data_IF_246448134334
#
_entry.id   IF_246448134334
#
_cell.length_a   1.000
_cell.length_b   1.000
_cell.length_c   1.000
_cell.angle_alpha   90.00
_cell.angle_beta   90.00
_cell.angle_gamma   90.00
#
_symmetry.space_group_name_H-M   'P 1'
#
loop_
_entity.id
_entity.type
_entity.pdbx_description
1 polymer ?
#
# COMPACT_ATOMS: atom_id res chain seq x y z
N UNK A 1 16.31 -12.65 2.92
CA UNK A 1 17.56 -11.95 2.35
C UNK A 1 17.60 -10.17 2.78
N UNK A 2 18.94 -10.24 2.94
CA UNK A 2 18.60 -8.56 4.12
C UNK A 2 19.57 -7.40 3.06
N UNK A 3 18.85 -6.69 2.52
CA UNK A 3 19.09 -5.41 1.85
C UNK A 3 19.49 -4.40 2.12
N UNK A 4 20.71 -3.72 2.05
CA UNK A 4 20.93 -2.19 2.59
C UNK A 4 21.52 -1.46 1.70
N UNK A 5 20.38 -0.40 1.86
CA UNK A 5 20.55 0.82 0.77
C UNK A 5 20.97 2.07 1.22
N UNK A 6 21.74 2.85 0.66
CA UNK A 6 22.66 4.41 1.09
C UNK A 6 21.46 5.17 0.28
N UNK A 7 21.49 6.30 0.44
CA UNK A 7 20.77 7.46 0.24
C UNK A 7 20.88 8.40 1.21
N UNK A 8 21.70 9.44 0.01
CA UNK A 8 22.29 10.34 0.68
C UNK A 8 22.92 9.90 2.22
N UNK A 9 22.39 10.52 3.44
CA UNK A 9 22.77 10.43 4.64
C UNK A 9 21.78 9.58 5.68
N UNK A 10 20.78 9.17 4.59
CA UNK A 10 19.83 8.06 5.27
C UNK A 10 20.18 6.53 4.97
N UNK A 11 20.02 5.53 5.94
CA UNK A 11 20.31 4.30 5.73
C UNK A 11 19.22 3.70 5.46
N UNK A 12 18.85 2.26 4.88
CA UNK A 12 17.55 1.76 5.08
C UNK A 12 18.46 0.00 4.91
N UNK A 13 17.52 -0.62 6.42
CA UNK A 13 17.64 -1.94 6.44
C UNK A 13 16.62 -2.75 6.05
N UNK A 14 16.68 -3.77 5.58
CA UNK A 14 15.59 -4.42 5.12
C UNK A 14 15.41 -5.74 5.24
N UNK A 15 14.92 -6.96 6.08
CA UNK A 15 14.68 -8.41 6.07
C UNK A 15 13.02 -8.62 5.16
N UNK A 16 12.86 -9.89 4.97
CA UNK A 16 11.72 -10.56 4.41
C UNK A 16 11.77 -12.15 4.03
N UNK A 17 10.83 -12.41 4.87
CA UNK A 17 10.12 -13.89 4.86
C UNK A 17 9.59 -14.42 4.33
N UNK A 18 9.60 -15.39 3.22
CA UNK A 18 8.76 -16.07 2.77
C UNK A 18 8.29 -17.37 3.01
N UNK A 19 7.26 -17.77 3.44
CA UNK A 19 6.83 -19.44 4.09
C UNK A 19 5.63 -19.97 3.29
N UNK A 20 5.65 -20.68 2.55
CA UNK A 20 4.80 -21.30 1.60
C UNK A 20 4.56 -22.96 2.01
N UNK A 21 3.40 -23.46 3.11
CA UNK A 21 3.20 -24.57 3.80
C UNK A 21 2.22 -25.27 2.39
N UNK A 22 1.71 -26.16 1.76
CA UNK A 22 0.29 -26.34 1.28
C UNK A 22 -0.07 -25.27 0.45
N UNK A 23 -1.11 -24.95 0.95
CA UNK A 23 -2.03 -23.80 0.14
C UNK A 23 -2.01 -22.78 0.82
N UNK A 24 -0.90 -22.64 1.84
CA UNK A 24 -0.66 -21.00 2.60
C UNK A 24 0.41 -20.39 1.91
N UNK A 25 0.30 -19.10 1.27
CA UNK A 25 1.49 -18.21 1.19
C UNK A 25 1.41 -17.03 2.43
N UNK A 26 2.53 -16.98 3.43
CA UNK A 26 2.37 -16.38 4.34
C UNK A 26 3.97 -15.12 4.15
N UNK A 27 3.82 -14.20 4.33
CA UNK A 27 4.52 -13.01 4.06
C UNK A 27 4.79 -12.11 5.31
N UNK A 28 6.21 -11.87 5.35
CA UNK A 28 6.73 -10.29 6.42
C UNK A 28 7.72 -9.83 6.31
N UNK A 29 7.81 -8.34 6.12
CA UNK A 29 8.65 -8.05 5.92
C UNK A 29 9.23 -7.09 6.75
N UNK A 30 10.28 -6.19 7.38
CA UNK A 30 10.78 -5.46 7.92
C UNK A 30 11.65 -4.33 7.52
N UNK A 31 11.69 -2.94 7.73
CA UNK A 31 12.51 -2.07 7.42
C UNK A 31 13.12 -1.28 8.36
N UNK A 32 14.01 -0.90 8.37
CA UNK A 32 14.60 0.21 9.53
C UNK A 32 15.51 1.93 8.91
N UNK A 33 14.39 2.54 8.91
CA UNK A 33 15.65 3.62 8.34
C UNK A 33 16.18 4.70 9.66
N UNK A 34 17.65 4.80 9.37
CA UNK A 34 18.29 5.69 10.36
C UNK A 34 19.39 6.34 9.80
N UNK A 35 20.09 7.50 10.05
CA UNK A 35 20.98 8.10 9.49
C UNK A 35 20.47 10.15 10.15
N UNK A 36 20.81 10.58 9.15
CA UNK A 36 20.20 12.24 9.10
C UNK A 36 19.35 12.15 8.02
N UNK A 37 18.19 13.44 8.45
CA UNK A 37 17.88 14.42 7.38
C UNK A 37 18.78 15.17 6.46
N UNK A 38 18.48 15.64 5.10
CA UNK A 38 18.96 16.50 4.60
C UNK A 38 19.10 17.84 5.72
N UNK A 39 17.98 18.45 6.39
CA UNK A 39 18.34 19.31 7.44
C UNK A 39 19.59 19.41 8.77
N UNK A 40 19.59 17.64 8.77
CA UNK A 40 20.16 17.36 9.95
C UNK A 40 19.66 16.37 11.10
N UNK A 41 18.31 16.53 10.54
CA UNK A 41 17.97 15.63 12.48
C UNK A 41 17.88 14.30 12.31
N UNK A 42 17.70 13.76 13.30
CA UNK A 42 18.30 12.11 13.33
C UNK A 42 17.19 11.38 12.72
N UNK A 43 17.42 10.55 11.81
CA UNK A 43 16.28 9.53 11.82
C UNK A 43 16.15 8.18 12.41
N UNK A 44 14.99 8.20 12.48
CA UNK A 44 14.64 6.41 13.56
C UNK A 44 13.23 5.93 13.06
N UNK A 45 13.40 5.36 11.46
CA UNK A 45 11.48 5.13 11.01
C UNK A 45 11.72 3.87 10.94
N UNK A 46 10.67 2.79 10.82
CA UNK A 46 10.28 2.00 10.72
C UNK A 46 9.13 1.57 9.87
N UNK A 47 9.32 -0.11 9.11
CA UNK A 47 7.75 -0.01 8.53
C UNK A 47 8.02 -1.74 8.83
N UNK A 48 7.30 -2.24 8.92
CA UNK A 48 6.80 -3.84 8.95
C UNK A 48 5.40 -3.88 8.28
N UNK A 49 5.74 -5.23 7.65
CA UNK A 49 4.30 -5.90 6.83
C UNK A 49 3.78 -6.95 6.63
N UNK A 50 3.02 -7.18 6.82
CA UNK A 50 3.03 -8.75 7.37
C UNK A 50 1.40 -9.45 6.35
N UNK A 51 1.70 -10.75 5.43
CA UNK A 51 0.43 -10.98 4.99
C UNK A 51 0.06 -12.90 5.05
N UNK A 52 -1.05 -13.06 4.93
CA UNK A 52 -1.42 -14.42 4.58
C UNK A 52 -2.56 -14.59 3.65
N UNK A 53 -2.29 -15.53 2.59
CA UNK A 53 -3.05 -16.01 1.83
C UNK A 53 -3.39 -17.42 1.72
N UNK A 54 -4.28 -17.77 1.90
CA UNK A 54 -4.62 -19.48 1.56
C UNK A 54 -5.61 -19.78 0.07
N UNK A 55 -5.06 -20.44 -0.67
CA UNK A 55 -5.84 -21.06 -1.51
C UNK A 55 -6.64 -22.22 -1.38
N UNK A 56 -8.43 -21.92 -0.96
CA UNK A 56 -8.98 -22.66 -0.68
C UNK A 56 -9.29 -23.66 -2.10
N UNK A 57 -9.40 -23.48 -3.52
CA UNK A 57 -9.34 -24.62 -4.36
C UNK A 57 -9.17 -23.87 -5.49
N UNK A 58 -8.58 -24.34 -7.05
CA UNK A 58 -7.96 -23.67 -8.10
C UNK A 58 -8.61 -22.06 -8.69
N UNK A 59 -9.93 -22.40 -7.92
CA UNK A 59 -10.75 -20.85 -7.95
C UNK A 59 -10.51 -19.64 -7.21
N UNK A 60 -10.49 -20.02 -6.05
CA UNK A 60 -10.84 -19.45 -4.88
C UNK A 60 -9.61 -19.24 -4.16
N UNK A 61 -9.09 -17.94 -3.61
CA UNK A 61 -7.76 -17.29 -3.04
C UNK A 61 -8.69 -16.30 -1.74
N UNK A 62 -8.54 -16.59 -0.41
CA UNK A 62 -8.27 -15.10 0.64
C UNK A 62 -7.38 -14.91 0.77
N UNK A 63 -7.15 -13.85 1.30
CA UNK A 63 -5.48 -12.96 2.22
C UNK A 63 -6.29 -11.63 3.17
N UNK A 64 -5.34 -12.09 3.96
CA UNK A 64 -4.98 -10.81 4.90
C UNK A 64 -3.86 -9.97 4.76
N UNK A 65 -3.52 -8.57 5.02
CA UNK A 65 -2.40 -8.19 5.20
C UNK A 65 -2.59 -7.32 6.18
N UNK A 66 -1.63 -6.70 6.55
CA UNK A 66 -1.05 -6.11 7.59
C UNK A 66 0.11 -4.67 7.49
N UNK A 67 -0.28 -3.84 7.07
CA UNK A 67 1.38 -2.86 6.81
C UNK A 67 1.05 -1.94 7.65
N UNK A 68 2.29 -1.51 8.16
CA UNK A 68 2.74 -0.34 9.15
C UNK A 68 3.77 0.16 8.67
N UNK A 69 3.23 1.77 9.32
CA UNK A 69 4.61 2.32 8.45
C UNK A 69 4.49 3.58 10.04
N UNK A 70 5.54 3.73 10.78
CA UNK A 70 5.90 4.68 11.46
C UNK A 70 5.81 6.09 10.88
N UNK A 71 5.29 7.16 12.14
CA UNK A 71 4.79 8.20 11.67
C UNK A 71 5.59 9.16 12.46
N UNK A 72 5.67 10.48 12.57
CA UNK A 72 6.42 11.58 13.22
C UNK A 72 5.55 12.53 13.30
N UNK A 73 5.36 13.08 14.88
CA UNK A 73 4.51 13.97 15.51
C UNK A 73 5.21 15.15 15.71
N UNK A 74 6.54 15.24 15.37
CA UNK A 74 7.29 16.02 15.40
C UNK A 74 7.80 16.73 16.96
N UNK A 75 7.87 15.80 17.50
CA UNK A 75 7.92 16.41 19.74
C UNK A 75 9.22 15.77 19.67
N UNK A 76 10.05 14.92 19.80
CA UNK A 76 10.91 14.18 20.07
C UNK A 76 12.47 14.57 19.23
N UNK A 77 12.25 15.66 18.42
CA UNK A 77 13.90 15.79 17.85
C UNK A 77 14.04 14.96 16.60
N UNK A 78 13.48 13.86 16.68
CA UNK A 78 13.95 12.91 15.70
C UNK A 78 12.52 12.55 14.62
N UNK A 79 13.05 12.76 13.41
CA UNK A 79 12.24 11.79 12.48
C UNK A 79 12.29 10.71 12.38
N UNK A 80 11.02 10.46 13.27
CA UNK A 80 10.14 9.07 13.18
C UNK A 80 9.28 8.71 11.77
N UNK A 81 9.05 9.53 10.68
CA UNK A 81 8.06 9.13 9.65
C UNK A 81 9.21 8.07 8.66
N UNK A 82 8.32 6.92 8.45
CA UNK A 82 9.01 6.11 7.47
C UNK A 82 8.81 6.31 6.03
N UNK A 83 10.22 7.01 4.93
CA UNK A 83 9.84 6.98 3.56
C UNK A 83 9.98 6.18 2.77
N UNK A 84 8.81 5.52 2.14
CA UNK A 84 8.95 4.56 1.22
C UNK A 84 10.02 5.11 0.01
N UNK A 85 11.24 4.97 -0.21
CA UNK A 85 11.97 5.60 -1.06
C UNK A 85 11.97 4.32 -2.36
N UNK A 86 11.89 5.01 -3.52
CA UNK A 86 12.05 3.44 -4.41
C UNK A 86 10.52 3.17 -4.65
N UNK A 87 9.50 3.05 -4.33
CA UNK A 87 8.33 2.63 -4.32
C UNK A 87 7.77 2.33 -5.59
N UNK A 88 6.78 1.53 -5.81
CA UNK A 88 6.01 1.45 -7.22
C UNK A 88 4.65 2.36 -6.44
N UNK A 89 4.10 3.45 -7.11
CA UNK A 89 2.76 4.09 -7.07
C UNK A 89 1.80 3.24 -7.35
N UNK A 90 0.74 2.91 -6.84
CA UNK A 90 -0.61 1.91 -7.53
C UNK A 90 -0.16 0.08 -7.19
N UNK A 91 0.89 -0.02 -5.90
CA UNK A 91 0.92 -1.10 -5.52
C UNK A 91 0.48 -1.41 -4.52
N UNK A 92 0.38 -0.43 -3.92
CA UNK A 92 0.56 -0.62 -2.18
C UNK A 92 -0.54 0.54 -1.69
N UNK A 93 -1.61 0.09 -0.13
CA UNK A 93 -2.18 0.98 0.53
C UNK A 93 -3.05 1.63 -0.37
N UNK A 94 -3.82 0.46 -1.17
CA UNK A 94 -4.95 0.87 -1.74
C UNK A 94 -5.27 0.99 -3.54
N UNK A 95 -6.09 0.97 -4.35
CA UNK A 95 -6.15 1.25 -5.48
C UNK A 95 -6.52 3.45 -6.02
N UNK A 96 -6.70 3.35 -5.29
CA UNK A 96 -7.08 5.35 -5.10
C UNK A 96 -6.06 5.74 -5.11
N UNK A 97 -4.71 5.50 -4.29
CA UNK A 97 -3.48 6.09 -4.08
C UNK A 97 -3.62 7.40 -3.80
N UNK A 98 -4.16 7.58 -2.48
CA UNK A 98 -4.67 8.53 -1.55
C UNK A 98 -3.23 8.26 -0.43
N UNK A 99 -2.24 7.18 -0.41
CA UNK A 99 -1.08 7.44 0.66
C UNK A 99 -0.15 7.50 0.19
N UNK A 100 0.05 6.77 -1.22
CA UNK A 100 1.23 6.65 -1.57
C UNK A 100 1.49 7.52 -2.50
N UNK A 101 1.29 8.20 -3.44
CA UNK A 101 0.84 8.83 -4.74
C UNK A 101 1.04 10.32 -4.13
N UNK A 102 0.30 10.87 -3.03
CA UNK A 102 -0.25 12.49 -2.74
C UNK A 102 0.57 11.88 -1.53
N UNK A 103 1.32 13.36 -0.90
CA UNK A 103 1.83 14.02 0.26
C UNK A 103 0.47 13.78 1.44
N UNK A 104 0.93 13.93 2.35
CA UNK A 104 0.20 14.85 3.50
C UNK A 104 0.09 16.77 3.69
N UNK A 105 -1.33 17.12 4.08
CA UNK A 105 -0.98 18.53 4.03
C UNK A 105 -0.02 19.09 5.38
N UNK A 106 0.53 20.02 4.64
CA UNK A 106 0.91 20.97 5.48
C UNK A 106 2.05 20.43 6.52
N UNK A 107 2.90 19.72 5.31
CA UNK A 107 3.96 18.65 5.81
C UNK A 107 4.20 17.16 7.10
N UNK A 108 2.87 17.31 7.07
CA UNK A 108 2.53 15.94 8.06
C UNK A 108 2.81 15.26 7.58
N UNK A 109 3.29 14.17 8.32
CA UNK A 109 4.22 12.58 8.05
C UNK A 109 3.47 11.80 9.22
N UNK A 110 2.42 11.68 9.57
CA UNK A 110 1.52 10.78 10.45
C UNK A 110 1.99 9.13 10.48
N UNK A 111 2.38 8.88 9.35
CA UNK A 111 2.58 7.57 8.92
C UNK A 111 1.29 6.98 8.75
N UNK A 112 1.39 5.76 8.31
CA UNK A 112 0.15 4.61 7.92
C UNK A 112 0.08 3.43 8.21
N UNK A 113 -0.87 2.79 8.67
CA UNK A 113 -1.44 1.64 8.95
C UNK A 113 -2.85 1.08 7.94
N UNK A 114 -2.46 0.50 7.44
CA UNK A 114 -3.22 -0.45 6.57
C UNK A 114 -3.67 -2.18 6.43
N UNK A 115 -4.69 -2.33 6.78
CA UNK A 115 -5.32 -3.53 7.27
C UNK A 115 -6.43 -3.85 6.23
N UNK A 116 -6.23 -5.03 5.73
CA UNK A 116 -6.39 -5.19 4.40
C UNK A 116 -7.05 -6.53 4.61
N UNK A 117 -8.02 -6.96 3.52
CA UNK A 117 -8.73 -8.60 3.55
C UNK A 117 -9.06 -8.60 2.07
N UNK A 118 -8.74 -9.46 1.30
CA UNK A 118 -8.50 -9.71 -0.39
C UNK A 118 -9.31 -11.07 -0.56
N UNK A 119 -10.51 -11.02 -1.42
CA UNK A 119 -10.70 -12.34 -2.65
C UNK A 119 -10.65 -12.02 -3.40
N UNK A 120 -9.65 -13.24 -3.95
CA UNK A 120 -9.43 -13.77 -5.32
C UNK A 120 -10.66 -14.58 -6.20
N UNK A 121 -10.83 -14.78 -7.15
CA UNK A 121 -11.97 -15.68 -7.79
C UNK A 121 -11.68 -16.32 -9.13
N UNK A 122 -11.16 -16.71 -9.86
CA UNK A 122 -11.02 -17.53 -11.05
C UNK A 122 -12.07 -18.13 -11.83
N UNK A 123 -13.36 -17.72 -12.46
CA UNK A 123 -13.99 -18.59 -12.81
C UNK A 123 -13.61 -19.33 -14.17
N UNK A 124 -12.48 -19.17 -14.75
CA UNK A 124 -12.10 -19.33 -15.70
C UNK A 124 -10.70 -19.07 -15.86
N UNK A 125 -9.69 -19.68 -16.78
CA UNK A 125 -8.08 -19.36 -17.09
C UNK A 125 -7.94 -18.50 -17.71
N UNK A 126 -8.86 -17.80 -18.15
CA UNK A 126 -9.02 -15.74 -18.83
C UNK A 126 -9.48 -15.16 -18.26
N UNK A 127 -10.44 -15.36 -17.35
CA UNK A 127 -11.04 -14.52 -16.32
C UNK A 127 -10.37 -14.69 -14.35
N UNK A 128 -10.60 -13.38 -14.12
CA UNK A 128 -9.68 -12.78 -12.68
C UNK A 128 -10.36 -12.12 -12.12
N UNK A 129 -10.96 -12.63 -10.87
CA UNK A 129 -11.84 -11.38 -10.58
C UNK A 129 -10.85 -10.72 -8.73
N UNK A 130 -11.07 -9.75 -8.58
CA UNK A 130 -10.46 -9.68 -7.08
C UNK A 130 -11.40 -8.32 -6.17
N UNK A 131 -11.06 -8.58 -5.15
CA UNK A 131 -11.49 -7.60 -4.70
C UNK A 131 -11.05 -7.52 -3.11
N UNK A 132 -10.97 -6.54 -2.70
CA UNK A 132 -10.17 -5.84 -1.79
C UNK A 132 -10.57 -4.78 -0.79
N UNK A 133 -10.72 -5.05 0.57
CA UNK A 133 -11.13 -4.12 1.23
C UNK A 133 -9.71 -3.42 2.37
N UNK A 134 -9.85 -2.07 2.37
CA UNK A 134 -9.22 -1.71 3.51
C UNK A 134 -9.84 -0.81 4.33
N UNK A 135 -8.88 -0.90 5.68
CA UNK A 135 -8.89 0.12 7.00
C UNK A 135 -7.70 0.55 6.80
N UNK A 136 -7.95 1.85 6.73
CA UNK A 136 -6.54 3.31 6.78
C UNK A 136 -6.67 3.92 8.19
N UNK A 137 -5.43 3.88 9.01
CA UNK A 137 -5.30 4.40 10.02
C UNK A 137 -3.81 5.16 10.25
N UNK A 138 -3.40 6.85 10.72
CA UNK A 138 -2.22 7.00 11.15
C UNK A 138 -1.90 6.15 12.09
N UNK A 139 -0.37 6.10 12.45
CA UNK A 139 0.84 5.65 13.00
C UNK A 139 1.13 6.51 14.48
N UNK A 140 0.99 7.85 13.95
CA UNK A 140 1.57 9.11 14.80
C UNK A 140 0.49 9.83 15.12
N UNK A 141 0.35 11.11 16.26
CA UNK A 141 -0.50 11.99 16.48
C UNK A 141 -0.89 12.74 16.01
N UNK A 142 -2.17 13.36 15.35
CA UNK A 142 -2.39 14.48 15.02
C UNK A 142 -3.48 15.09 15.70
N UNK A 143 -3.41 16.96 15.80
CA UNK A 143 -3.75 17.18 16.35
C UNK A 143 -4.55 18.77 15.63
N UNK A 144 -5.50 18.51 15.79
CA UNK A 144 -6.48 20.45 15.21
C UNK A 144 -6.66 21.11 16.13
N UNK A 145 -5.94 22.28 16.41
CA UNK A 145 -5.88 22.95 17.57
C UNK A 145 -5.17 22.35 18.80
N UNK A 146 -6.06 22.32 20.15
CA UNK A 146 -5.64 21.48 21.16
C UNK A 146 -5.82 20.10 21.31
N UNK A 147 -7.28 19.82 20.07
CA UNK A 147 -8.02 18.53 20.54
C UNK A 147 -6.77 17.60 19.49
N UNK A 148 -6.92 16.43 20.15
CA UNK A 148 -6.46 15.48 19.27
C UNK A 148 -7.11 14.55 18.70
N UNK A 149 -6.80 14.48 17.16
CA UNK A 149 -7.29 13.53 16.07
C UNK A 149 -7.74 12.21 16.39
N UNK A 150 -9.08 11.03 16.30
CA UNK A 150 -9.28 9.59 15.72
C UNK A 150 -8.16 9.29 15.05
N UNK A 151 -7.50 8.24 15.12
CA UNK A 151 -6.51 7.73 14.17
C UNK A 151 -6.91 7.26 12.80
N UNK A 152 -7.95 6.57 12.34
CA UNK A 152 -8.91 6.11 11.54
C UNK A 152 -8.86 7.25 10.47
N UNK A 153 -8.73 6.87 9.09
CA UNK A 153 -8.41 7.25 7.96
C UNK A 153 -9.92 7.53 7.28
N UNK A 154 -10.69 5.92 6.97
CA UNK A 154 -11.21 5.37 6.70
C UNK A 154 -11.47 4.39 5.93
N UNK A 155 -11.83 3.84 5.06
CA UNK A 155 -12.31 2.32 4.35
C UNK A 155 -11.95 2.68 2.77
N UNK A 156 -11.26 1.94 2.19
CA UNK A 156 -11.33 1.74 0.52
C UNK A 156 -11.93 0.20 0.54
N UNK A 157 -12.68 0.42 -0.72
CA UNK A 157 -12.83 -1.10 -1.30
C UNK A 157 -12.94 -1.28 -2.69
N UNK A 158 -11.46 -1.88 -2.98
CA UNK A 158 -11.24 -2.21 -4.77
C UNK A 158 -11.62 -2.98 -5.34
N UNK A 159 -12.47 -3.06 -6.60
CA UNK A 159 -12.97 -4.23 -7.35
C UNK A 159 -11.78 -4.17 -8.75
N UNK A 160 -11.45 -5.45 -9.25
CA UNK A 160 -10.90 -5.08 -10.08
C UNK A 160 -11.51 -6.79 -11.18
N UNK A 161 -11.49 -6.69 -12.53
CA UNK A 161 -11.34 -7.68 -13.23
C UNK A 161 -10.32 -7.73 -14.17
N UNK A 162 -9.75 -8.80 -14.39
CA UNK A 162 -8.68 -8.94 -15.28
C UNK A 162 -9.48 -10.61 -16.51
N UNK A 163 -9.05 -9.74 -17.61
CA UNK A 163 -9.35 -10.61 -18.90
C UNK A 163 -8.91 -10.79 -19.96
N UNK A 164 -8.02 -12.19 -20.33
CA UNK A 164 -7.02 -12.77 -21.23
C UNK A 164 -8.24 -12.90 -22.81
N UNK A 165 -8.51 -12.02 -23.12
CA UNK A 165 -9.11 -12.01 -24.68
C UNK A 165 -9.25 -12.51 -25.54
N UNK A 166 -7.14 -12.72 -25.92
CA UNK A 166 -6.80 -13.67 -26.84
C UNK A 166 -5.30 -14.12 -26.02
N UNK A 167 -4.62 -14.24 -26.55
CA UNK A 167 -2.86 -14.82 -26.40
C UNK A 167 -2.28 -13.43 -26.61
N UNK A 168 -1.23 -12.96 -26.03
CA UNK A 168 -0.73 -11.76 -25.76
C UNK A 168 -1.01 -10.28 -25.43
N UNK A 169 -3.13 -10.77 -25.35
CA UNK A 169 -3.87 -9.32 -25.44
C UNK A 169 -4.96 -9.44 -23.48
N UNK A 170 -4.28 -8.77 -22.71
CA UNK A 170 -5.26 -8.34 -21.09
C UNK A 170 -6.16 -7.20 -21.57
N UNK A 171 -7.51 -7.51 -21.06
CA UNK A 171 -8.20 -6.23 -20.85
C UNK A 171 -8.49 -6.31 -18.95
N UNK A 172 -8.10 -4.99 -18.68
CA UNK A 172 -8.11 -5.16 -16.99
C UNK A 172 -9.10 -3.77 -16.79
N UNK A 173 -9.85 -3.66 -15.78
CA UNK A 173 -10.97 -2.68 -15.43
C UNK A 173 -11.00 -2.76 -14.06
N UNK A 174 -11.09 -1.26 -13.12
CA UNK A 174 -11.64 -1.67 -12.19
C UNK A 174 -11.97 -0.32 -11.45
N UNK A 175 -12.80 -0.57 -10.36
CA UNK A 175 -13.45 0.10 -9.91
C UNK A 175 -13.35 0.10 -7.96
N UNK A 176 -13.12 1.64 -7.35
CA UNK A 176 -12.46 1.75 -6.38
C UNK A 176 -12.84 2.54 -5.60
N UNK A 177 -13.85 2.92 -4.45
CA UNK A 177 -14.01 3.69 -3.48
C UNK A 177 -13.65 3.96 -2.04
N UNK A 178 -13.84 5.22 -1.91
CA UNK A 178 -13.25 5.59 -0.25
C UNK A 178 -14.06 6.04 0.60
N UNK A 179 -14.33 6.00 1.95
CA UNK A 179 -15.33 6.39 2.83
C UNK A 179 -14.18 7.13 3.69
N UNK A 180 -13.90 8.36 3.42
CA UNK A 180 -12.94 9.34 4.31
C UNK A 180 -13.85 9.71 6.02
N UNK A 181 -12.93 9.81 6.90
CA UNK A 181 -13.36 10.50 8.17
C UNK A 181 -12.38 11.89 8.13
N UNK A 182 -13.21 12.82 9.50
CA UNK A 182 -12.59 13.97 9.61
C UNK A 182 -11.22 13.84 9.66
N UNK A 183 -10.46 12.98 10.02
CA UNK A 183 -8.60 13.05 10.56
C UNK A 183 -8.68 12.90 8.89
N UNK A 184 -9.26 12.14 7.92
CA UNK A 184 -8.70 12.12 6.62
C UNK A 184 -8.41 13.47 5.89
N UNK A 185 -9.64 14.14 5.98
CA UNK A 185 -9.97 15.75 5.85
C UNK A 185 -8.80 16.49 6.59
N UNK A 186 -8.57 16.70 7.92
CA UNK A 186 -7.34 17.30 8.45
C UNK A 186 -6.16 16.59 7.88
N UNK A 187 -5.60 15.67 7.70
CA UNK A 187 -4.32 14.95 6.90
C UNK A 187 -4.25 15.22 5.61
N UNK A 188 -5.28 14.85 4.59
CA UNK A 188 -5.19 15.46 3.08
C UNK A 188 -5.77 16.37 2.45
N UNK A 189 -7.00 16.33 3.36
CA UNK A 189 -7.65 18.08 2.91
C UNK A 189 -8.99 17.30 2.09
N UNK A 190 -9.71 18.27 1.38
CA UNK A 190 -10.77 17.44 0.70
C UNK A 190 -12.38 17.71 1.49
N UNK A 191 -13.37 16.84 1.03
CA UNK A 191 -14.64 16.82 2.28
C UNK A 191 -14.88 14.91 1.69
N UNK A 192 -14.76 14.60 3.22
CA UNK A 192 -15.12 13.75 3.39
C UNK A 192 -16.85 13.03 3.42
N UNK A 193 -17.52 14.06 2.92
CA UNK A 193 -18.94 13.65 3.08
C UNK A 193 -19.20 13.48 1.71
N UNK A 194 -18.74 13.74 0.83
CA UNK A 194 -18.92 13.50 -0.90
C UNK A 194 -18.27 11.55 -1.03
N UNK A 195 -19.06 11.67 -2.04
CA UNK A 195 -18.60 9.92 -2.52
C UNK A 195 -17.01 10.38 -3.15
N UNK A 196 -16.40 9.35 -3.24
CA UNK A 196 -14.95 9.40 -3.45
C UNK A 196 -14.62 7.91 -4.68
N UNK A 197 -14.76 8.28 -5.77
CA UNK A 197 -14.48 6.83 -6.52
C UNK A 197 -13.50 7.12 -7.47
N UNK A 198 -13.20 5.91 -8.05
CA UNK A 198 -12.48 6.26 -9.53
C UNK A 198 -12.14 4.74 -10.07
N UNK A 199 -12.57 5.03 -11.07
CA UNK A 199 -12.79 3.67 -11.94
C UNK A 199 -11.87 3.72 -13.38
N UNK A 200 -10.97 2.48 -13.88
CA UNK A 200 -9.99 2.44 -14.51
C UNK A 200 -10.17 1.83 -15.74
N UNK A 201 -10.04 1.80 -17.36
CA UNK A 201 -9.46 0.55 -18.18
C UNK A 201 -8.41 0.37 -18.84
N UNK A 202 -7.21 -0.73 -18.77
CA UNK A 202 -6.68 -0.92 -19.07
C UNK A 202 -6.43 -1.77 -20.04
N UNK A 203 -5.74 -1.68 -21.40
CA UNK A 203 -5.77 -2.71 -22.65
C UNK A 203 -4.08 -3.27 -22.73
N UNK A 204 -3.31 -4.00 -22.12
CA UNK A 204 -1.97 -5.11 -22.22
C UNK A 204 -1.84 -5.45 -23.18
N UNK A 205 -1.39 -5.16 -24.68
CA UNK A 205 -0.12 -6.08 -25.75
C UNK A 205 0.47 -6.09 -25.43
N UNK A 206 1.29 -7.76 -25.19
CA UNK A 206 2.56 -7.73 -25.05
C UNK A 206 3.10 -9.10 -25.96
N UNK A 207 2.88 -8.92 -27.14
CA UNK A 207 3.56 -10.08 -28.27
C UNK A 207 5.04 -10.22 -28.34
N UNK A 208 5.60 -11.28 -28.45
CA UNK A 208 6.56 -11.28 -28.91
C UNK A 208 7.18 -10.64 -30.36
N UNK A 209 7.93 -9.96 -30.15
CA UNK A 209 8.47 -8.76 -31.34
C UNK A 209 9.20 -9.72 -32.35
N UNK A 210 10.30 -10.32 -31.67
CA UNK A 210 11.34 -10.15 -31.42
C UNK A 210 12.05 -11.92 -30.93
N UNK A 211 12.60 -12.92 -31.99
CA UNK A 211 13.20 -14.18 -31.65
C UNK A 211 14.21 -14.67 -32.30
N UNK A 212 15.65 -14.64 -31.40
CA UNK A 212 16.73 -15.08 -32.20
C UNK A 212 17.19 -16.11 -31.44
N UNK A 213 17.89 -17.59 -32.22
CA UNK A 213 18.19 -18.91 -31.48
C UNK A 213 19.68 -18.74 -31.75
N UNK A 214 20.28 -18.80 -31.14
CA UNK A 214 21.99 -18.42 -31.27
C UNK A 214 22.20 -20.06 -31.19
#
# INVERSE_FOLDING_TARGET
EILIGLVGSEMCIRDSLIYTPSNWTIGGTIYYQFGKTKSGRDVSAFLWAVNAAYQIDPQWKIGVGSDYLSGSDGADGKYKAFDPLYGTHHKFYGAMDYFYASSFVNGLNPGLWDNQINVAYKPSSKVNLSLAYHYFSITGDVYEGNDKLSKGLGSELDFQVDWVIMKDVKLSAGYSTMLGTNTMKAVKGGNPSHWQDWGWLSININPTIFTTKW
#
